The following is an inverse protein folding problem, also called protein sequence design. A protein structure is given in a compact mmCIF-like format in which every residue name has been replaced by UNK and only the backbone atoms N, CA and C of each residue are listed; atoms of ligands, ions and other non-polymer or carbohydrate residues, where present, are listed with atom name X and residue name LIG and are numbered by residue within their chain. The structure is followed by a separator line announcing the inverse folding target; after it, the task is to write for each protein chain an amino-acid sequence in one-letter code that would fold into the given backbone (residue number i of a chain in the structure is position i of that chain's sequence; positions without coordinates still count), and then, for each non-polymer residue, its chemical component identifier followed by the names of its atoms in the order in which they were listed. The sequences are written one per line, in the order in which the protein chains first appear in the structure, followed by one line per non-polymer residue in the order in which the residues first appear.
data_IF_248280178730
#
_entry.id   IF_248280178730
#
_cell.length_a   1.000
_cell.length_b   1.000
_cell.length_c   1.000
_cell.angle_alpha   90.00
_cell.angle_beta   90.00
_cell.angle_gamma   90.00
#
_symmetry.space_group_name_H-M   'P 1'
#
loop_
_entity.id
_entity.type
_entity.pdbx_description
1 polymer ?
#
# COMPACT_ATOMS: atom_id res chain seq x y z
N UNK A 1 15.55 13.11 24.58
CA UNK A 1 15.84 13.04 23.15
C UNK A 1 15.28 14.09 22.50
N UNK A 2 15.89 14.88 21.46
CA UNK A 2 15.24 15.95 20.69
C UNK A 2 14.44 15.66 19.34
N UNK A 3 13.42 16.32 19.48
CA UNK A 3 12.17 15.22 18.15
C UNK A 3 12.98 15.98 16.40
N UNK A 4 12.47 15.28 15.80
CA UNK A 4 13.18 15.57 14.36
C UNK A 4 11.93 16.42 14.02
N UNK A 5 12.47 17.54 12.89
CA UNK A 5 11.82 18.17 12.44
C UNK A 5 10.48 18.16 11.91
N UNK A 6 10.58 16.78 10.87
CA UNK A 6 9.63 16.29 10.31
C UNK A 6 8.20 16.06 11.45
N UNK A 7 8.66 15.52 12.48
CA UNK A 7 8.19 15.19 14.21
C UNK A 7 7.66 16.40 14.39
N UNK A 8 8.27 17.03 14.62
CA UNK A 8 7.86 19.00 14.89
C UNK A 8 6.03 19.54 14.43
N UNK A 9 6.70 19.53 12.86
CA UNK A 9 6.04 19.55 12.18
C UNK A 9 4.51 18.62 12.30
N UNK A 10 4.57 17.83 12.36
CA UNK A 10 3.03 16.64 12.26
C UNK A 10 2.74 17.05 13.84
N UNK A 11 3.44 17.01 15.16
CA UNK A 11 2.87 17.88 16.46
C UNK A 11 1.99 19.59 15.82
N UNK A 12 2.54 20.61 15.29
CA UNK A 12 1.97 21.19 15.16
C UNK A 12 0.60 21.33 14.38
N UNK A 13 1.11 20.57 13.59
CA UNK A 13 -0.10 20.44 12.72
C UNK A 13 -1.44 19.71 13.19
N UNK A 14 -0.96 18.38 13.87
CA UNK A 14 -2.28 17.25 14.30
C UNK A 14 -2.71 18.16 15.69
N UNK A 15 -2.44 18.92 16.44
CA UNK A 15 -2.30 19.39 18.06
C UNK A 15 -3.70 20.43 17.71
N UNK A 16 -4.04 20.92 16.54
CA UNK A 16 -4.83 22.00 16.25
C UNK A 16 -6.47 20.86 16.29
N UNK A 17 -6.53 19.67 16.15
CA UNK A 17 -7.71 18.88 15.83
C UNK A 17 -7.76 17.68 16.94
N UNK A 18 -8.92 17.45 16.87
CA UNK A 18 -8.91 16.45 17.82
C UNK A 18 -8.88 14.80 17.45
N UNK A 19 -8.59 14.82 15.96
CA UNK A 19 -8.98 14.13 14.93
C UNK A 19 -7.49 14.02 13.65
N UNK A 20 -6.47 13.12 13.54
CA UNK A 20 -5.59 13.22 13.40
C UNK A 20 -5.04 12.02 11.99
N UNK A 21 -4.41 11.95 10.99
CA UNK A 21 -3.44 11.20 10.48
C UNK A 21 -2.31 11.05 10.31
N UNK A 22 -1.15 10.02 10.55
CA UNK A 22 -0.14 10.67 10.41
C UNK A 22 0.27 9.23 9.08
N UNK A 23 0.58 9.68 8.38
CA UNK A 23 1.19 8.85 6.99
C UNK A 23 3.04 9.38 6.57
N UNK A 24 3.62 8.67 7.39
CA UNK A 24 4.88 8.76 7.46
C UNK A 24 5.43 7.51 7.24
N UNK A 25 6.87 7.18 6.65
CA UNK A 25 7.67 6.28 6.36
C UNK A 25 7.87 5.00 7.52
N UNK A 26 7.57 3.68 7.72
CA UNK A 26 8.27 3.05 8.64
C UNK A 26 9.66 3.79 9.24
N UNK A 27 10.04 4.01 10.50
CA UNK A 27 11.65 4.52 11.28
C UNK A 27 11.02 5.45 11.20
N UNK A 28 10.32 6.15 10.50
CA UNK A 28 10.49 8.28 10.61
C UNK A 28 10.17 8.72 12.54
N UNK A 29 9.37 7.31 13.05
CA UNK A 29 9.22 7.76 14.30
C UNK A 29 7.81 7.88 14.72
N UNK A 30 6.71 7.25 13.77
CA UNK A 30 5.46 7.75 14.11
C UNK A 30 4.71 7.70 15.69
N UNK A 31 5.22 6.16 16.25
CA UNK A 31 4.88 6.49 17.51
C UNK A 31 5.38 7.49 17.80
N UNK A 32 6.42 7.94 17.95
CA UNK A 32 7.12 8.93 18.65
C UNK A 32 5.80 9.91 18.88
N UNK A 33 5.84 10.74 17.52
CA UNK A 33 4.40 11.55 17.06
C UNK A 33 3.37 11.20 18.22
N UNK A 34 2.89 9.98 17.93
CA UNK A 34 1.33 9.53 18.61
C UNK A 34 1.50 10.00 20.20
N UNK A 35 2.84 9.32 20.53
CA UNK A 35 2.91 9.88 22.43
C UNK A 35 2.92 11.11 23.06
N UNK A 36 3.72 11.71 21.95
CA UNK A 36 3.70 13.35 22.14
C UNK A 36 2.20 14.11 21.75
N UNK A 37 1.49 13.92 20.82
CA UNK A 37 0.26 13.88 20.89
C UNK A 37 -0.40 13.65 22.38
N UNK A 38 -0.65 12.46 22.75
CA UNK A 38 -0.82 11.72 23.80
C UNK A 38 -0.66 12.46 24.94
N UNK A 39 0.61 13.13 25.37
CA UNK A 39 0.75 13.67 26.24
C UNK A 39 0.42 15.38 26.47
N UNK A 40 0.41 15.54 25.20
CA UNK A 40 0.00 17.09 24.72
C UNK A 40 -2.15 16.67 25.48
N UNK A 41 -2.66 15.94 25.13
CA UNK A 41 -3.79 16.25 25.43
C UNK A 41 -4.14 15.61 26.76
N UNK A 42 -3.56 15.21 27.75
CA UNK A 42 -3.88 14.48 28.94
C UNK A 42 -5.26 13.37 29.27
N UNK A 43 -5.04 12.03 28.11
CA UNK A 43 -5.85 11.06 28.62
C UNK A 43 -5.98 10.33 29.31
N UNK A 44 -7.75 10.40 30.08
CA UNK A 44 -7.56 9.12 30.98
C UNK A 44 -7.54 8.07 30.73
N UNK A 45 -7.73 7.52 29.53
CA UNK A 45 -7.64 6.09 28.72
C UNK A 45 -7.38 6.14 27.27
N UNK A 46 -6.42 5.63 26.62
CA UNK A 46 -5.30 5.30 25.85
C UNK A 46 -6.04 3.86 25.05
N UNK A 47 -6.30 3.89 23.82
CA UNK A 47 -6.81 2.30 23.09
C UNK A 47 -6.25 2.37 22.21
N UNK A 48 -4.87 1.36 21.63
CA UNK A 48 -4.01 1.22 20.76
C UNK A 48 -4.51 -0.27 19.85
N UNK A 49 -5.21 0.02 18.69
CA UNK A 49 -5.40 -0.91 17.76
C UNK A 49 -4.09 -1.11 16.54
N UNK A 50 -3.37 -1.79 17.03
CA UNK A 50 -2.41 -2.89 16.03
C UNK A 50 -2.73 -3.88 15.60
N UNK A 51 -2.23 -4.46 14.29
CA UNK A 51 -2.24 -5.49 13.69
C UNK A 51 -1.42 -6.70 14.73
N UNK A 52 -2.20 -7.93 15.28
CA UNK A 52 -1.62 -9.34 15.94
C UNK A 52 -0.16 -9.18 15.92
N UNK A 53 0.80 -9.15 14.68
CA UNK A 53 2.07 -9.48 14.59
C UNK A 53 3.37 -8.55 14.91
N UNK A 54 2.45 -6.84 15.00
CA UNK A 54 3.18 -5.77 15.32
C UNK A 54 2.93 -5.04 16.92
N UNK A 55 2.17 -5.57 17.37
CA UNK A 55 1.68 -5.70 18.98
C UNK A 55 3.05 -5.21 20.02
N UNK A 56 4.15 -6.61 20.06
CA UNK A 56 5.07 -6.35 21.16
C UNK A 56 5.74 -5.56 20.40
N UNK A 57 6.46 -5.47 19.39
CA UNK A 57 7.17 -3.80 18.92
C UNK A 57 6.60 -2.87 19.21
N UNK A 58 5.41 -2.66 19.15
CA UNK A 58 4.93 -1.37 19.68
C UNK A 58 4.60 -1.03 20.81
N UNK A 59 4.74 -2.00 21.55
CA UNK A 59 4.81 -2.20 23.32
C UNK A 59 6.07 -1.59 23.74
N UNK A 60 7.35 -2.28 22.92
CA UNK A 60 8.57 -1.63 23.10
C UNK A 60 8.34 0.04 22.70
N UNK A 61 8.30 0.34 22.04
CA UNK A 61 7.93 1.94 20.69
C UNK A 61 7.35 2.33 22.25
N UNK A 62 6.20 1.99 22.70
CA UNK A 62 5.81 3.12 23.77
C UNK A 62 6.22 3.02 24.82
N UNK A 63 6.89 1.83 25.59
CA UNK A 63 7.38 2.19 26.30
C UNK A 63 9.20 3.16 26.25
N UNK A 64 9.25 2.90 25.27
CA UNK A 64 11.00 3.99 24.83
C UNK A 64 10.73 5.85 24.92
N UNK A 65 9.52 5.50 24.29
CA UNK A 65 9.09 7.20 23.97
C UNK A 65 8.06 7.74 25.20
N UNK A 66 7.04 6.72 25.74
CA UNK A 66 6.52 6.80 26.58
C UNK A 66 5.22 7.97 26.94
N UNK A 67 3.89 7.12 27.72
CA UNK A 67 3.40 8.39 28.71
C UNK A 67 3.15 7.24 29.54
N UNK A 68 2.29 8.12 30.71
CA UNK A 68 2.21 7.56 32.06
C UNK A 68 0.65 7.33 32.14
N UNK A 69 -0.53 7.47 31.00
CA UNK A 69 -1.86 7.32 31.40
C UNK A 69 -2.33 6.30 31.10
N UNK A 70 -3.54 5.29 31.82
CA UNK A 70 -3.85 3.79 31.35
C UNK A 70 -3.86 3.57 29.83
N UNK A 71 -3.64 2.65 29.42
CA UNK A 71 -3.61 2.04 28.00
C UNK A 71 -3.74 0.56 27.81
N UNK A 72 -4.52 0.65 27.06
CA UNK A 72 -5.11 -1.06 26.50
C UNK A 72 -4.18 -1.16 25.28
N UNK A 73 -3.58 -2.30 24.46
CA UNK A 73 -2.89 -2.69 23.37
C UNK A 73 -3.45 -4.11 23.05
N UNK A 74 -4.52 -3.51 21.32
CA UNK A 74 -5.07 -5.13 20.98
C UNK A 74 -5.36 -5.08 19.87
N UNK A 75 -4.96 -6.62 19.16
CA UNK A 75 -5.06 -6.87 17.77
C UNK A 75 -6.59 -6.73 16.92
N UNK A 76 -6.10 -5.93 16.15
CA UNK A 76 -7.57 -5.95 15.34
C UNK A 76 -7.80 -6.70 14.92
N UNK A 77 -7.34 -8.33 14.61
CA UNK A 77 -7.71 -9.36 14.26
C UNK A 77 -8.60 -10.21 15.27
N UNK A 78 -7.76 -9.68 16.95
CA UNK A 78 -8.95 -10.40 17.67
C UNK A 78 -9.93 -9.43 18.04
N UNK A 79 -9.91 -7.89 17.60
CA UNK A 79 -11.52 -7.41 17.69
C UNK A 79 -12.47 -7.53 16.81
N UNK A 80 -12.51 -8.63 16.04
CA UNK A 80 -13.57 -9.62 14.84
C UNK A 80 -13.73 -10.63 15.65
N UNK A 81 -13.02 -11.20 16.09
CA UNK A 81 -12.97 -13.17 16.84
C UNK A 81 -13.65 -12.75 18.00
N UNK A 82 -13.63 -12.09 18.48
CA UNK A 82 -14.15 -12.21 20.38
C UNK A 82 -15.21 -10.77 20.84
N UNK A 83 -16.35 -11.16 21.01
CA UNK A 83 -17.02 -10.25 21.33
C UNK A 83 -16.50 -9.70 22.85
N UNK A 84 -16.09 -10.61 23.68
CA UNK A 84 -15.73 -10.27 24.84
C UNK A 84 -15.13 -9.23 24.88
N UNK A 85 -14.00 -9.29 24.04
CA UNK A 85 -13.13 -8.18 24.13
C UNK A 85 -13.33 -6.85 23.50
N UNK A 86 -14.81 -6.77 22.00
CA UNK A 86 -14.43 -5.70 21.83
C UNK A 86 -15.70 -5.31 22.60
N UNK A 87 -17.03 -6.07 23.31
CA UNK A 87 -17.55 -4.86 24.78
C UNK A 87 -16.84 -4.85 26.16
N UNK A 88 -15.96 -5.27 26.08
CA UNK A 88 -14.68 -4.39 27.25
C UNK A 88 -14.38 -3.22 26.73
N UNK A 89 -13.62 -3.32 25.58
CA UNK A 89 -12.87 -1.84 25.56
C UNK A 89 -13.93 -0.56 24.89
N UNK A 90 -15.33 -1.36 24.78
CA UNK A 90 -16.53 -0.39 24.52
C UNK A 90 -16.95 0.08 25.68
N UNK A 91 -16.85 -0.85 26.77
CA UNK A 91 -16.88 -0.20 28.23
C UNK A 91 -16.08 0.50 28.55
N UNK A 92 -14.56 0.57 28.37
CA UNK A 92 -13.62 1.26 29.14
C UNK A 92 -13.69 2.71 28.06
N UNK A 93 -14.05 2.72 27.05
CA UNK A 93 -14.12 3.83 26.05
C UNK A 93 -15.51 4.85 26.68
N UNK A 94 -16.61 4.61 26.90
CA UNK A 94 -17.90 4.50 27.28
C UNK A 94 -17.69 5.36 28.61
N UNK A 95 -16.95 4.50 29.81
CA UNK A 95 -16.40 5.39 30.60
C UNK A 95 -15.40 6.23 31.24
N UNK A 96 -14.99 6.53 30.09
CA UNK A 96 -13.80 7.28 29.57
C UNK A 96 -14.54 8.59 29.21
N UNK A 97 -14.30 9.79 29.88
CA UNK A 97 -14.35 11.42 29.60
C UNK A 97 -13.58 11.74 28.43
N UNK A 98 -11.78 11.24 28.53
CA UNK A 98 -11.13 11.78 27.80
C UNK A 98 -10.29 10.88 27.19
N UNK A 99 -10.83 9.80 26.32
CA UNK A 99 -10.35 8.77 25.81
C UNK A 99 -9.54 9.01 24.49
N UNK A 100 -8.56 8.72 24.37
CA UNK A 100 -7.73 8.70 23.00
C UNK A 100 -7.53 6.99 22.63
N UNK A 101 -8.18 7.23 21.27
CA UNK A 101 -8.23 5.70 19.87
C UNK A 101 -7.09 6.05 18.99
N UNK A 102 -6.20 5.27 18.87
CA UNK A 102 -4.85 5.01 18.01
C UNK A 102 -5.08 3.66 17.24
N UNK A 103 -5.46 4.09 15.86
CA UNK A 103 -5.15 2.44 14.76
C UNK A 103 -4.05 3.12 13.95
N UNK A 104 -3.41 1.91 14.49
CA UNK A 104 -2.06 1.69 13.71
C UNK A 104 -2.16 0.81 12.23
N UNK A 105 -1.38 0.95 11.21
CA UNK A 105 -1.98 0.29 10.24
C UNK A 105 -2.99 0.08 9.75
N UNK A 106 -3.45 1.81 9.35
CA UNK A 106 -4.72 1.82 9.12
C UNK A 106 -5.35 1.10 8.09
N UNK A 107 -4.66 0.90 7.06
CA UNK A 107 -5.27 -0.04 5.76
C UNK A 107 -6.14 -1.07 6.07
N UNK A 108 -5.87 -1.71 7.39
CA UNK A 108 -6.33 -2.94 7.75
C UNK A 108 -8.07 -2.90 7.92
N UNK A 109 -8.06 -1.54 8.12
CA UNK A 109 -9.78 -0.83 8.15
C UNK A 109 -10.52 -0.94 7.15
N UNK A 110 -9.46 -1.05 5.54
CA UNK A 110 -9.58 -0.16 4.42
C UNK A 110 -11.49 -1.21 3.75
N UNK A 111 -11.94 -2.30 4.41
CA UNK A 111 -12.98 -3.32 3.66
C UNK A 111 -14.09 -2.59 4.88
N UNK A 112 -15.33 -1.46 4.50
CA UNK A 112 -16.44 -1.53 5.36
C UNK A 112 -17.20 -2.37 5.67
N UNK A 113 -17.17 -3.46 4.64
CA UNK A 113 -18.10 -4.65 4.98
C UNK A 113 -17.15 -5.34 6.22
N UNK A 114 -16.01 -5.56 6.21
CA UNK A 114 -15.62 -6.44 7.34
C UNK A 114 -15.77 -6.07 8.81
N UNK A 115 -16.09 -6.70 9.78
CA UNK A 115 -16.62 -6.78 10.76
C UNK A 115 -15.89 -5.99 12.22
N UNK A 116 -14.47 -6.29 11.67
CA UNK A 116 -13.20 -5.98 12.16
C UNK A 116 -13.79 -4.14 11.92
N UNK A 117 -13.38 -3.04 10.99
CA UNK A 117 -13.37 -2.10 10.29
C UNK A 117 -15.06 -1.78 10.98
N UNK A 118 -16.12 -2.53 11.06
CA UNK A 118 -17.27 -1.65 11.52
C UNK A 118 -17.34 -1.56 13.12
N UNK A 119 -16.30 -2.42 13.62
CA UNK A 119 -16.20 -2.55 15.22
C UNK A 119 -15.23 -1.67 15.70
N UNK A 120 -14.24 -1.01 14.56
CA UNK A 120 -13.17 -0.32 15.43
C UNK A 120 -13.82 1.46 14.66
N UNK A 121 -14.59 1.18 13.79
CA UNK A 121 -15.12 3.09 13.62
C UNK A 121 -16.29 2.90 14.80
N UNK A 122 -17.28 1.66 14.91
CA UNK A 122 -17.98 2.26 16.42
C UNK A 122 -17.32 2.41 17.41
N UNK A 123 -16.22 2.09 17.61
CA UNK A 123 -15.57 1.87 19.17
C UNK A 123 -14.90 3.94 18.82
N UNK A 124 -14.48 3.87 17.56
CA UNK A 124 -13.66 5.33 17.54
C UNK A 124 -14.72 6.35 17.87
N UNK A 125 -15.79 5.95 17.26
CA UNK A 125 -17.01 7.33 18.00
C UNK A 125 -17.32 7.44 19.24
N UNK A 126 -16.88 6.70 20.16
CA UNK A 126 -17.25 6.84 21.58
C UNK A 126 -15.61 7.33 22.04
N UNK A 127 -14.65 7.58 21.38
CA UNK A 127 -13.50 8.22 21.60
C UNK A 127 -13.25 9.97 21.65
N UNK A 128 -12.81 10.25 22.73
CA UNK A 128 -12.55 11.96 22.25
C UNK A 128 -11.58 12.15 21.58
N UNK A 129 -10.68 11.87 21.32
CA UNK A 129 -9.53 12.09 20.40
C UNK A 129 -9.24 10.70 19.31
N UNK A 130 -8.93 11.02 18.17
CA UNK A 130 -8.50 9.72 17.25
C UNK A 130 -7.37 9.62 16.39
N UNK A 131 -6.56 8.88 15.85
CA UNK A 131 -5.38 9.33 15.29
C UNK A 131 -5.46 7.73 14.60
N UNK A 132 -4.89 7.81 13.39
CA UNK A 132 -4.87 7.21 12.10
C UNK A 132 -3.26 6.87 11.75
N UNK A 133 -3.05 6.14 11.76
CA UNK A 133 -1.07 5.60 11.58
C UNK A 133 -1.16 4.98 10.21
N UNK A 134 -0.13 5.18 9.65
CA UNK A 134 0.36 4.38 8.56
C UNK A 134 1.22 5.05 7.49
N UNK A 135 2.35 3.72 6.32
CA UNK A 135 3.51 3.87 5.97
C UNK A 135 2.56 4.93 4.18
N UNK A 136 1.37 4.67 3.95
CA UNK A 136 1.24 5.27 3.09
C UNK A 136 -0.54 5.49 3.22
N UNK A 137 -1.10 6.28 2.53
CA UNK A 137 -2.70 6.23 2.93
C UNK A 137 -3.43 5.65 2.03
N UNK A 138 -3.41 4.97 1.24
CA UNK A 138 -3.77 3.96 -0.39
C UNK A 138 -3.22 3.00 0.01
N UNK A 139 -4.02 1.81 -0.40
CA UNK A 139 -3.58 0.91 -0.89
C UNK A 139 -3.57 0.20 -2.44
N UNK A 140 -4.95 0.81 -2.75
CA UNK A 140 -5.48 0.65 -4.44
C UNK A 140 -6.11 1.83 -5.06
N UNK A 141 -7.01 2.62 -4.04
CA UNK A 141 -7.83 3.24 -4.68
C UNK A 141 -8.05 4.94 -3.84
N UNK A 142 -9.18 5.55 -3.50
CA UNK A 142 -8.98 6.69 -3.10
C UNK A 142 -10.49 5.92 -2.03
N UNK A 143 -11.06 4.90 -2.62
CA UNK A 143 -12.14 4.28 -1.30
C UNK A 143 -11.60 3.89 0.10
N UNK A 144 -10.44 3.29 -0.45
CA UNK A 144 -9.55 3.18 1.04
C UNK A 144 -9.64 4.40 2.29
N UNK A 145 -9.93 5.14 1.79
CA UNK A 145 -10.28 6.53 2.50
C UNK A 145 -11.63 6.89 3.30
N UNK A 146 -11.77 6.51 2.66
CA UNK A 146 -13.73 6.38 3.36
C UNK A 146 -13.71 6.13 5.24
N UNK A 147 -13.32 4.81 4.96
CA UNK A 147 -13.51 3.90 6.24
C UNK A 147 -12.56 4.39 6.90
N UNK A 148 -11.19 5.13 6.93
CA UNK A 148 -10.53 5.80 7.27
C UNK A 148 -10.55 7.13 8.20
N UNK A 149 -11.44 8.04 7.24
CA UNK A 149 -11.99 8.95 7.63
C UNK A 149 -13.18 9.03 8.34
N UNK A 150 -14.36 8.17 8.59
CA UNK A 150 -15.04 7.71 9.23
C UNK A 150 -14.26 7.36 10.42
N UNK A 151 -13.61 6.47 10.56
CA UNK A 151 -13.01 5.88 11.64
C UNK A 151 -12.19 7.16 12.29
N UNK A 152 -11.69 8.60 11.97
CA UNK A 152 -11.42 9.77 12.19
C UNK A 152 -12.63 10.64 12.99
N UNK A 153 -13.70 10.74 12.03
CA UNK A 153 -14.65 11.59 12.09
C UNK A 153 -15.59 11.48 11.25
N UNK A 154 -16.65 11.51 11.07
CA UNK A 154 -18.15 11.09 9.77
C UNK A 154 -18.03 12.67 9.41
N UNK A 155 -17.92 13.93 10.54
CA UNK A 155 -18.09 14.87 10.07
C UNK A 155 -16.92 15.55 8.98
N UNK A 156 -15.80 14.84 8.76
CA UNK A 156 -15.16 15.43 7.68
C UNK A 156 -15.30 15.12 6.17
N UNK A 157 -15.98 14.20 5.97
CA UNK A 157 -16.66 13.79 4.31
C UNK A 157 -18.12 14.16 4.89
N UNK A 158 -18.59 14.18 5.59
CA UNK A 158 -20.30 14.11 5.46
C UNK A 158 -20.52 13.51 4.98
N UNK A 159 -20.99 12.70 4.45
CA UNK A 159 -21.09 11.66 3.38
C UNK A 159 -20.85 10.12 3.70
N UNK A 160 -22.32 10.05 3.40
CA UNK A 160 -21.97 7.89 3.36
C UNK A 160 -21.53 7.56 2.13
N UNK A 161 -21.19 5.72 2.40
CA UNK A 161 -20.35 5.76 1.42
C UNK A 161 -20.28 5.06 -0.17
N UNK A 162 -22.23 5.45 0.29
CA UNK A 162 -22.76 5.43 -1.31
C UNK A 162 -22.60 6.86 -2.09
N UNK A 163 -22.42 7.96 -1.32
CA UNK A 163 -22.63 9.37 -1.73
C UNK A 163 -21.07 9.43 -1.72
N UNK A 164 -19.96 8.88 -1.30
CA UNK A 164 -18.50 9.21 -1.50
C UNK A 164 -18.35 8.72 -2.76
N UNK A 165 -18.55 7.33 -3.21
CA UNK A 165 -18.92 6.71 -4.37
C UNK A 165 -19.15 7.42 -5.88
N UNK A 166 -19.91 7.71 -5.25
CA UNK A 166 -21.09 8.80 -6.66
C UNK A 166 -20.48 9.90 -6.56
N UNK A 167 -20.18 10.94 -5.36
CA UNK A 167 -19.15 11.83 -5.84
C UNK A 167 -18.12 12.12 -6.67
N UNK A 168 -16.86 10.65 -6.05
CA UNK A 168 -15.68 10.62 -6.67
C UNK A 168 -14.98 9.59 -7.26
N UNK A 169 -16.21 8.33 -7.67
CA UNK A 169 -15.86 7.48 -8.75
C UNK A 169 -16.78 7.68 -10.17
N UNK A 170 -16.44 7.50 -11.10
CA UNK A 170 -17.00 6.96 -12.03
C UNK A 170 -16.79 5.36 -12.38
N UNK A 171 -18.54 4.54 -12.92
CA UNK A 171 -17.88 3.02 -12.91
C UNK A 171 -18.09 2.47 -14.13
N UNK A 172 -18.09 1.54 -14.31
CA UNK A 172 -18.58 0.85 -15.61
C UNK A 172 -18.98 -0.41 -15.11
N UNK A 173 -20.20 -0.70 -15.35
CA UNK A 173 -20.87 -2.24 -14.71
C UNK A 173 -20.19 -2.99 -15.88
N UNK A 174 -19.77 -4.29 -15.96
CA UNK A 174 -18.94 -5.49 -16.51
C UNK A 174 -20.70 -6.13 -16.28
N UNK A 175 -21.33 -6.36 -17.24
CA UNK A 175 -22.04 -7.68 -16.48
C UNK A 175 -21.50 -8.89 -17.52
N UNK A 176 -21.28 -9.74 -16.79
CA UNK A 176 -20.59 -11.31 -17.60
C UNK A 176 -21.99 -11.88 -17.45
N UNK A 177 -23.08 -12.45 -18.63
CA UNK A 177 -24.04 -13.42 -18.40
C UNK A 177 -22.89 -15.08 -18.65
N UNK A 178 -23.73 -15.52 -17.88
CA UNK A 178 -23.77 -16.85 -17.57
C UNK A 178 -24.71 -17.87 -17.85
N UNK A 179 -24.51 -19.20 -18.43
CA UNK A 179 -25.76 -19.52 -19.00
C UNK A 179 -27.09 -20.25 -17.72
N UNK A 180 -26.62 -19.68 -16.49
CA UNK A 180 -28.07 -19.70 -15.38
C UNK A 180 -27.44 -18.71 -14.53
N UNK A 181 -26.91 -17.37 -14.47
CA UNK A 181 -26.78 -16.48 -13.88
C UNK A 181 -26.30 -14.89 -14.51
N UNK A 182 -26.66 -13.89 -14.00
CA UNK A 182 -26.44 -12.44 -14.29
C UNK A 182 -24.95 -12.18 -13.32
N UNK A 183 -23.86 -11.96 -13.41
CA UNK A 183 -23.08 -11.46 -12.97
C UNK A 183 -22.96 -10.24 -13.22
N UNK A 184 -23.22 -9.15 -12.57
CA UNK A 184 -22.80 -7.64 -12.75
C UNK A 184 -21.70 -7.62 -11.97
N UNK A 185 -20.15 -6.50 -12.34
CA UNK A 185 -19.29 -6.39 -11.28
C UNK A 185 -19.14 -5.00 -11.83
N UNK A 186 -18.78 -3.88 -11.08
CA UNK A 186 -18.72 -2.36 -10.88
C UNK A 186 -16.81 -1.82 -10.60
N UNK A 187 -16.59 -1.31 -11.99
CA UNK A 187 -14.79 -1.30 -12.00
C UNK A 187 -14.74 0.47 -11.94
N UNK A 188 -14.08 0.69 -11.61
CA UNK A 188 -13.85 1.99 -11.18
C UNK A 188 -12.98 2.74 -12.50
N UNK A 189 -13.71 3.50 -13.24
CA UNK A 189 -13.17 3.71 -14.73
C UNK A 189 -12.44 5.64 -14.16
N UNK A 190 -12.82 6.26 -13.60
CA UNK A 190 -12.11 7.90 -13.88
C UNK A 190 -12.43 7.88 -12.20
N UNK A 191 -11.84 9.21 -11.65
CA UNK A 191 -12.17 9.68 -10.43
C UNK A 191 -12.58 10.96 -10.99
N UNK A 192 -13.11 11.65 -10.02
CA UNK A 192 -13.88 12.83 -10.40
C UNK A 192 -13.70 13.66 -8.91
N UNK A 193 -13.35 15.16 -8.84
CA UNK A 193 -13.84 16.22 -8.07
C UNK A 193 -12.46 15.94 -6.72
N UNK A 194 -11.36 15.69 -7.38
CA UNK A 194 -10.29 14.80 -6.06
C UNK A 194 -9.75 15.95 -5.55
N UNK A 195 -9.53 17.64 -6.05
CA UNK A 195 -9.32 18.34 -5.89
C UNK A 195 -9.64 18.87 -4.54
N UNK A 196 -11.53 18.79 -4.29
CA UNK A 196 -12.37 19.20 -3.60
C UNK A 196 -12.30 17.90 -2.27
N UNK A 197 -11.57 16.63 -2.53
CA UNK A 197 -11.53 15.94 -1.66
C UNK A 197 -10.55 16.23 -0.75
N UNK A 198 -9.49 16.84 -1.58
CA UNK A 198 -8.19 17.08 -0.98
C UNK A 198 -8.27 18.17 -0.07
N UNK A 199 -9.15 19.26 -0.26
CA UNK A 199 -9.14 20.50 -0.03
C UNK A 199 -10.07 19.86 1.74
N UNK A 200 -10.84 18.94 1.62
CA UNK A 200 -11.96 18.58 2.84
C UNK A 200 -10.60 17.96 3.87
N UNK A 201 -9.84 17.06 3.51
CA UNK A 201 -8.95 16.37 4.38
C UNK A 201 -7.54 16.56 4.88
N UNK A 202 -7.14 17.68 3.77
CA UNK A 202 -5.73 18.10 4.23
C UNK A 202 -4.90 18.60 5.59
N UNK A 203 -6.50 19.20 6.45
CA UNK A 203 -6.35 20.03 7.62
C UNK A 203 -5.53 18.45 8.71
N UNK A 204 -6.41 17.83 8.59
CA UNK A 204 -6.30 16.25 9.45
C UNK A 204 -5.36 15.85 9.09
N UNK A 205 -4.80 15.55 8.07
CA UNK A 205 -3.54 14.66 7.50
C UNK A 205 -2.24 15.16 7.56
N UNK A 206 -1.63 14.69 8.05
CA UNK A 206 0.27 15.08 8.12
C UNK A 206 0.61 13.80 7.40
N UNK A 207 1.20 13.99 6.45
CA UNK A 207 2.48 12.92 5.11
C UNK A 207 3.73 13.62 5.79
N UNK A 208 4.58 12.69 5.31
CA UNK A 208 5.92 13.36 5.57
C UNK A 208 6.84 12.40 4.50
N UNK A 209 6.82 12.89 3.22
CA UNK A 209 7.34 12.59 1.86
C UNK A 209 8.76 13.12 2.21
N UNK A 210 9.55 12.39 3.17
CA UNK A 210 10.86 12.29 2.83
C UNK A 210 11.02 11.70 1.54
N UNK A 211 11.28 12.42 0.34
CA UNK A 211 11.80 12.35 -0.33
C UNK A 211 13.13 12.12 -0.21
N UNK A 212 14.14 10.82 -0.41
CA UNK A 212 15.14 10.77 -0.17
C UNK A 212 15.81 11.67 -1.57
N UNK A 213 16.91 11.90 -0.74
CA UNK A 213 17.46 12.86 -1.69
C UNK A 213 17.83 12.33 -3.17
N UNK A 214 17.56 11.28 -3.25
CA UNK A 214 18.11 10.23 -4.34
C UNK A 214 16.69 10.11 -4.77
N UNK A 215 16.62 9.71 -6.42
CA UNK A 215 15.57 9.84 -7.28
C UNK A 215 14.92 8.14 -7.85
N UNK A 216 14.34 7.87 -7.63
CA UNK A 216 14.13 6.41 -8.86
C UNK A 216 13.77 6.51 -9.95
N UNK A 217 13.90 5.75 -10.55
CA UNK A 217 13.54 5.39 -12.33
C UNK A 217 12.91 4.45 -12.22
N UNK A 218 11.95 4.30 -13.25
CA UNK A 218 10.68 3.36 -14.09
C UNK A 218 11.60 3.20 -15.26
N UNK A 219 12.61 2.54 -15.66
CA UNK A 219 12.68 2.04 -16.83
C UNK A 219 12.29 0.48 -17.39
N UNK A 220 11.36 0.67 -19.00
CA UNK A 220 10.81 -0.11 -19.56
C UNK A 220 12.06 -0.96 -20.22
N UNK A 221 12.17 -2.10 -20.90
CA UNK A 221 13.44 -2.47 -22.23
C UNK A 221 12.07 -3.57 -22.38
N UNK A 222 11.82 -3.39 -23.46
CA UNK A 222 10.71 -4.09 -24.73
C UNK A 222 11.88 -5.02 -24.98
N UNK A 223 11.20 -6.10 -25.52
CA UNK A 223 11.96 -8.01 -25.93
C UNK A 223 10.92 -8.13 -26.39
N UNK A 224 11.35 -8.51 -27.69
CA UNK A 224 9.99 -9.62 -28.77
C UNK A 224 10.47 -11.37 -28.19
N UNK A 225 9.13 -11.92 -28.49
CA UNK A 225 8.78 -13.14 -27.92
C UNK A 225 8.97 -13.21 -29.25
N UNK A 226 9.59 -14.68 -29.64
CA UNK A 226 10.45 -15.45 -30.97
C UNK A 226 8.75 -15.78 -31.21
N UNK A 227 8.74 -16.57 -32.73
CA UNK A 227 7.61 -16.63 -33.43
C UNK A 227 6.96 -18.08 -32.46
N UNK A 228 7.39 -19.03 -32.33
CA UNK A 228 7.20 -20.39 -31.99
C UNK A 228 6.48 -19.93 -30.45
N UNK A 229 7.00 -19.38 -29.63
CA UNK A 229 6.43 -19.02 -27.89
C UNK A 229 5.62 -17.89 -28.19
N UNK A 230 5.27 -17.32 -29.23
CA UNK A 230 4.13 -15.83 -29.69
C UNK A 230 3.14 -17.13 -30.09
N UNK A 231 3.35 -18.06 -30.72
CA UNK A 231 2.06 -18.76 -31.65
C UNK A 231 1.45 -19.66 -30.13
N UNK A 232 2.18 -20.38 -29.09
CA UNK A 232 2.26 -21.16 -27.58
C UNK A 232 1.31 -20.02 -27.29
N UNK A 233 1.69 -18.66 -27.13
CA UNK A 233 1.23 -17.91 -26.48
C UNK A 233 -0.06 -17.72 -26.37
N UNK A 234 -0.49 -17.47 -28.09
CA UNK A 234 -1.85 -17.32 -28.80
C UNK A 234 -2.80 -18.77 -28.80
N UNK A 235 -2.37 -19.90 -28.86
CA UNK A 235 -2.61 -21.47 -28.42
C UNK A 235 -3.73 -21.27 -27.40
N UNK A 236 -2.79 -21.22 -26.01
CA UNK A 236 -3.31 -20.87 -24.33
C UNK A 236 -3.97 -20.12 -24.52
N UNK A 237 -3.56 -18.88 -25.14
CA UNK A 237 -4.80 -17.98 -25.01
C UNK A 237 -6.30 -18.06 -25.70
N UNK A 238 -6.16 -18.85 -26.62
CA UNK A 238 -7.67 -19.17 -27.60
C UNK A 238 -8.51 -20.60 -27.16
N UNK A 239 -7.43 -20.95 -26.30
CA UNK A 239 -8.17 -22.06 -25.35
C UNK A 239 -8.62 -21.74 -24.21
N UNK A 240 -8.00 -21.16 -23.62
CA UNK A 240 -8.55 -20.62 -22.35
C UNK A 240 -10.11 -20.00 -22.76
N UNK A 241 -10.04 -18.88 -23.49
CA UNK A 241 -11.08 -18.17 -24.42
C UNK A 241 -12.09 -18.89 -24.45
N UNK A 242 -11.65 -20.16 -25.56
CA UNK A 242 -12.84 -21.46 -25.71
C UNK A 242 -13.64 -21.71 -24.81
N UNK A 243 -12.71 -22.47 -23.70
CA UNK A 243 -13.07 -22.97 -22.22
C UNK A 243 -13.95 -21.60 -21.56
N UNK A 244 -13.17 -20.42 -21.35
CA UNK A 244 -14.08 -19.57 -21.24
C UNK A 244 -15.63 -19.19 -21.60
N UNK A 245 -16.31 -18.87 -22.52
CA UNK A 245 -17.13 -19.42 -23.51
C UNK A 245 -17.92 -20.56 -23.34
N UNK A 246 -17.37 -21.61 -23.36
CA UNK A 246 -18.09 -23.08 -23.78
C UNK A 246 -19.28 -23.42 -22.09
N UNK A 247 -17.78 -22.73 -20.72
CA UNK A 247 -18.39 -23.99 -19.45
C UNK A 247 -18.90 -22.87 -18.53
N UNK A 248 -19.28 -21.74 -18.40
CA UNK A 248 -20.13 -20.97 -17.80
C UNK A 248 -19.16 -21.21 -16.05
N UNK A 249 -17.53 -21.47 -16.23
CA UNK A 249 -16.89 -21.56 -15.71
C UNK A 249 -16.15 -20.06 -15.32
N UNK A 250 -16.10 -19.80 -13.83
CA UNK A 250 -15.33 -18.46 -12.82
C UNK A 250 -13.85 -18.94 -13.43
N UNK A 251 -13.48 -18.47 -14.64
CA UNK A 251 -11.97 -18.83 -14.66
C UNK A 251 -11.18 -17.70 -14.00
N UNK A 252 -10.20 -18.60 -13.02
CA UNK A 252 -9.49 -17.20 -12.35
C UNK A 252 -8.51 -16.43 -13.79
N UNK A 253 -8.61 -15.64 -13.96
CA UNK A 253 -7.46 -14.84 -14.49
C UNK A 253 -6.46 -14.49 -14.09
N UNK A 254 -6.06 -14.62 -13.34
CA UNK A 254 -4.63 -14.67 -12.36
C UNK A 254 -4.31 -16.26 -12.59
N UNK A 255 -4.60 -17.23 -12.26
CA UNK A 255 -4.52 -18.60 -12.58
C UNK A 255 -3.78 -18.34 -14.37
N UNK A 256 -4.69 -18.13 -14.73
CA UNK A 256 -4.50 -18.07 -16.80
C UNK A 256 -3.07 -17.47 -17.28
N UNK A 257 -3.21 -15.86 -16.30
CA UNK A 257 -2.40 -15.08 -16.83
C UNK A 257 -0.83 -15.60 -16.20
N UNK A 258 -0.52 -16.30 -15.52
CA UNK A 258 0.13 -17.24 -14.60
C UNK A 258 1.19 -18.45 -15.82
N UNK A 259 -0.24 -18.77 -16.18
CA UNK A 259 0.47 -19.87 -17.72
C UNK A 259 1.01 -19.30 -18.64
N UNK A 260 0.17 -18.28 -19.05
CA UNK A 260 0.41 -17.97 -20.39
C UNK A 260 1.98 -17.18 -20.51
N UNK A 261 2.48 -16.09 -19.19
CA UNK A 261 2.96 -15.97 -19.32
C UNK A 261 4.58 -16.94 -18.71
N UNK A 262 4.26 -17.86 -18.14
CA UNK A 262 5.19 -18.70 -18.31
C UNK A 262 5.53 -19.50 -19.48
N UNK A 263 4.85 -19.17 -20.33
CA UNK A 263 5.18 -19.62 -22.28
C UNK A 263 6.32 -19.00 -22.78
N UNK A 264 6.61 -17.89 -22.58
CA UNK A 264 7.37 -17.14 -22.86
C UNK A 264 8.37 -16.36 -21.72
N UNK A 265 8.16 -16.84 -20.47
CA UNK A 265 9.28 -16.77 -19.25
C UNK A 265 10.88 -16.53 -19.28
N UNK A 266 11.32 -17.96 -20.49
CA UNK A 266 12.80 -17.76 -20.57
C UNK A 266 13.09 -17.27 -22.50
N UNK A 267 11.80 -16.31 -22.54
CA UNK A 267 12.76 -15.56 -24.18
C UNK A 267 14.07 -14.96 -24.19
N UNK A 268 14.86 -15.45 -25.11
CA UNK A 268 16.22 -15.04 -25.27
C UNK A 268 16.88 -13.30 -25.34
N UNK A 269 16.00 -13.09 -25.77
CA UNK A 269 16.52 -11.36 -26.00
C UNK A 269 16.38 -10.63 -24.33
N UNK A 270 15.52 -11.29 -23.26
CA UNK A 270 15.73 -11.04 -21.27
C UNK A 270 16.50 -11.19 -21.36
N UNK A 271 17.45 -12.20 -21.40
CA UNK A 271 18.96 -12.77 -20.98
C UNK A 271 19.43 -11.76 -21.49
N UNK A 272 19.55 -11.30 -22.81
CA UNK A 272 20.80 -10.29 -23.45
C UNK A 272 20.19 -8.71 -22.97
N UNK A 273 18.90 -8.53 -22.81
CA UNK A 273 18.72 -7.33 -22.50
C UNK A 273 19.32 -7.43 -20.40
N UNK A 274 19.13 -8.21 -20.05
CA UNK A 274 19.89 -8.49 -18.41
C UNK A 274 21.58 -8.37 -18.55
N UNK A 275 22.17 -8.99 -19.32
CA UNK A 275 23.47 -8.66 -19.23
C UNK A 275 24.14 -7.56 -19.94
N UNK A 276 23.57 -7.02 -20.61
CA UNK A 276 23.25 -5.36 -20.47
C UNK A 276 23.53 -4.46 -19.68
N UNK A 277 22.07 -5.18 -19.03
CA UNK A 277 21.82 -4.17 -18.11
C UNK A 277 22.63 -4.26 -16.51
N UNK A 278 23.43 -5.99 -16.06
CA UNK A 278 24.08 -5.69 -14.91
C UNK A 278 25.67 -5.75 -15.64
N UNK A 279 26.34 -5.63 -16.54
CA UNK A 279 27.28 -5.28 -16.94
C UNK A 279 28.43 -4.36 -15.87
N UNK A 280 29.37 -4.59 -15.42
CA UNK A 280 29.69 -3.94 -14.23
C UNK A 280 29.37 -3.24 -13.31
N UNK A 281 28.12 -3.99 -13.02
CA UNK A 281 26.93 -2.98 -11.82
C UNK A 281 26.17 -4.53 -11.03
N UNK A 282 27.53 -5.71 -11.16
CA UNK A 282 26.69 -6.94 -10.80
C UNK A 282 26.26 -7.12 -9.52
N UNK A 283 27.26 -6.13 -8.50
CA UNK A 283 27.16 -6.36 -6.56
C UNK A 283 26.15 -5.51 -6.52
N UNK A 284 25.53 -4.53 -7.32
CA UNK A 284 24.71 -3.75 -6.89
C UNK A 284 22.73 -3.88 -7.31
N UNK A 285 22.66 -4.69 -8.12
CA UNK A 285 21.63 -5.29 -8.74
C UNK A 285 21.10 -6.69 -8.21
N UNK A 286 19.88 -6.50 -8.05
CA UNK A 286 18.79 -7.89 -7.76
C UNK A 286 18.00 -8.11 -9.10
N UNK A 287 17.87 -9.08 -9.07
CA UNK A 287 17.16 -10.12 -10.68
C UNK A 287 15.99 -10.42 -9.34
N UNK A 288 14.89 -10.08 -9.98
CA UNK A 288 13.41 -10.36 -9.59
C UNK A 288 12.83 -11.51 -10.44
N UNK A 289 12.70 -12.19 -10.09
CA UNK A 289 11.75 -13.00 -10.97
C UNK A 289 10.15 -14.27 -10.20
N UNK A 290 9.49 -14.74 -10.87
CA UNK A 290 8.38 -14.99 -10.60
C UNK A 290 8.81 -16.50 -10.36
N UNK A 291 8.74 -17.01 -11.65
CA UNK A 291 8.58 -18.75 -11.91
C UNK A 291 10.12 -19.24 -11.20
N UNK A 292 9.97 -20.72 -10.68
CA UNK A 292 11.19 -21.61 -10.50
C UNK A 292 12.10 -21.75 -11.49
N UNK A 293 11.55 -22.01 -12.48
CA UNK A 293 12.03 -21.84 -13.77
C UNK A 293 13.23 -20.98 -14.23
N UNK A 294 12.39 -19.33 -14.31
CA UNK A 294 13.14 -18.32 -14.25
C UNK A 294 14.46 -18.30 -13.57
N UNK A 295 14.18 -18.42 -12.01
CA UNK A 295 15.11 -18.77 -10.92
C UNK A 295 16.19 -19.48 -11.24
N UNK A 296 16.13 -20.69 -11.61
CA UNK A 296 16.64 -21.68 -12.07
C UNK A 296 17.81 -21.11 -13.51
N UNK A 297 17.23 -20.87 -14.12
CA UNK A 297 17.71 -20.14 -15.47
C UNK A 297 18.69 -18.68 -15.54
N UNK A 298 18.41 -17.96 -14.60
CA UNK A 298 19.02 -16.59 -14.01
C UNK A 298 19.71 -17.22 -13.48
N UNK A 299 19.77 -18.40 -12.27
CA UNK A 299 21.52 -18.39 -11.73
C UNK A 299 22.63 -19.41 -12.03
N UNK A 300 21.77 -19.80 -13.27
CA UNK A 300 23.04 -20.77 -14.47
C UNK A 300 23.96 -19.94 -15.11
N UNK A 301 23.19 -18.65 -15.24
CA UNK A 301 23.05 -17.96 -16.54
C UNK A 301 24.45 -16.42 -15.69
N UNK A 302 23.67 -16.35 -14.57
CA UNK A 302 23.91 -14.80 -13.62
C UNK A 302 24.59 -15.34 -12.44
N UNK A 303 25.21 -16.13 -12.08
CA UNK A 303 25.67 -17.02 -10.60
C UNK A 303 26.39 -15.52 -9.85
N UNK A 304 26.93 -14.44 -10.29
CA UNK A 304 27.05 -13.71 -9.71
C UNK A 304 26.56 -12.68 -8.85
N UNK A 305 25.11 -12.19 -9.63
CA UNK A 305 24.63 -11.25 -9.27
C UNK A 305 23.32 -12.02 -8.22
N UNK A 306 22.78 -11.22 -7.59
CA UNK A 306 21.64 -11.51 -6.35
C UNK A 306 20.38 -11.82 -7.33
N UNK A 307 19.69 -13.10 -7.04
CA UNK A 307 18.27 -13.47 -7.95
C UNK A 307 17.45 -13.97 -6.27
N UNK A 308 16.52 -13.20 -6.66
CA UNK A 308 15.23 -13.43 -5.34
C UNK A 308 13.74 -13.70 -6.60
N UNK A 309 12.66 -14.25 -5.46
CA UNK A 309 11.53 -14.17 -5.74
C UNK A 309 10.95 -13.22 -5.15
N UNK A 310 9.31 -12.86 -6.07
CA UNK A 310 8.63 -11.94 -4.74
C UNK A 310 8.26 -11.99 -3.82
N UNK A 311 8.22 -13.86 -3.69
CA UNK A 311 7.79 -14.65 -2.31
C UNK A 311 9.16 -15.03 -1.29
N UNK A 312 9.96 -14.83 -1.85
CA UNK A 312 11.19 -15.17 -0.73
C UNK A 312 11.78 -13.65 0.02
N UNK A 313 11.47 -12.28 -0.90
CA UNK A 313 11.79 -11.36 -0.81
C UNK A 313 10.68 -10.49 0.53
N UNK A 314 9.92 -11.27 1.26
CA UNK A 314 8.94 -11.32 2.08
C UNK A 314 10.00 -10.98 3.45
N UNK A 315 10.70 -12.01 3.74
CA UNK A 315 11.34 -12.58 4.48
C UNK A 315 12.21 -11.70 5.38
N UNK A 316 12.39 -10.35 4.81
CA UNK A 316 13.18 -9.64 6.08
C UNK A 316 14.67 -9.03 5.45
N UNK A 317 15.04 -9.70 4.55
CA UNK A 317 15.97 -9.45 3.88
C UNK A 317 16.85 -7.64 4.16
N UNK A 318 17.91 -7.32 4.52
CA UNK A 318 18.22 -5.93 3.93
C UNK A 318 19.01 -5.24 3.20
N UNK A 319 17.79 -5.11 1.64
CA UNK A 319 19.06 -4.82 0.52
C UNK A 319 19.20 -2.90 0.33
N UNK A 320 19.36 -2.70 1.31
CA UNK A 320 20.15 -0.98 1.01
C UNK A 320 20.91 -0.87 0.38
N UNK A 321 22.19 -1.89 0.18
CA UNK A 321 22.92 -1.77 -0.62
C UNK A 321 23.28 -1.97 -1.80
N UNK A 322 21.81 -2.32 -2.58
CA UNK A 322 21.65 -2.08 -3.70
C UNK A 322 20.56 -1.00 -4.23
N UNK A 323 20.69 -0.41 -5.46
CA UNK A 323 20.46 0.27 -6.14
C UNK A 323 19.83 0.19 -7.60
N UNK A 324 19.89 -1.23 -8.25
CA UNK A 324 19.12 -1.80 -9.00
C UNK A 324 18.06 -2.91 -8.79
N UNK A 325 17.38 -2.77 -9.23
CA UNK A 325 16.39 -3.98 -9.54
C UNK A 325 16.14 -4.20 -10.86
N UNK A 326 16.21 -5.41 -11.61
CA UNK A 326 15.52 -5.47 -12.72
C UNK A 326 14.40 -6.89 -12.35
N UNK A 327 13.14 -6.47 -13.04
CA UNK A 327 12.12 -7.93 -12.89
C UNK A 327 11.93 -7.98 -14.35
N UNK A 328 12.33 -9.66 -14.06
CA UNK A 328 12.88 -10.35 -15.38
C UNK A 328 11.57 -10.91 -15.38
N UNK A 329 10.58 -11.08 -14.62
CA UNK A 329 9.01 -11.64 -14.83
C UNK A 329 8.31 -10.55 -14.04
N UNK A 330 6.96 -10.09 -14.56
CA UNK A 330 6.28 -9.29 -14.10
C UNK A 330 5.19 -9.74 -13.22
N UNK A 331 4.99 -9.04 -12.20
CA UNK A 331 4.12 -9.33 -11.16
C UNK A 331 1.97 -8.64 -11.06
N UNK A 332 1.50 -9.11 -11.36
CA UNK A 332 -0.06 -8.46 -10.64
C UNK A 332 0.31 -7.74 -9.89
N UNK A 333 0.73 -8.43 -8.40
CA UNK A 333 0.51 -7.84 -7.33
C UNK A 333 1.16 -7.12 -6.95
N UNK A 334 0.71 -5.84 -6.75
CA UNK A 334 1.00 -4.49 -6.95
C UNK A 334 1.82 -3.96 -5.46
N UNK A 335 1.45 -5.02 -4.43
CA UNK A 335 1.70 -5.44 -3.19
C UNK A 335 3.46 -5.77 -3.14
N UNK A 336 3.05 -6.88 -3.52
CA UNK A 336 4.60 -7.49 -3.89
C UNK A 336 5.89 -6.55 -4.68
N UNK A 337 5.36 -5.88 -5.09
CA UNK A 337 6.28 -4.59 -6.15
C UNK A 337 6.30 -3.79 -5.28
N UNK A 338 5.49 -3.06 -4.73
CA UNK A 338 5.79 -1.96 -3.76
C UNK A 338 6.50 -2.52 -2.46
N UNK A 339 6.61 -3.64 -1.81
CA UNK A 339 7.27 -4.22 -0.99
C UNK A 339 8.70 -4.18 -1.26
N UNK A 340 8.67 -5.03 -2.48
CA UNK A 340 10.30 -5.14 -3.28
C UNK A 340 11.42 -3.67 -3.42
N UNK A 341 10.30 -2.88 -3.98
CA UNK A 341 10.99 -1.59 -4.73
C UNK A 341 11.48 -0.74 -2.93
N UNK A 342 10.63 -1.10 -2.16
CA UNK A 342 10.82 -0.17 -0.48
C UNK A 342 11.57 -1.19 -0.14
N UNK A 343 12.63 -2.05 -0.44
CA UNK A 343 13.88 -2.84 0.30
C UNK A 343 14.94 -1.67 -0.43
N UNK A 344 15.23 -1.18 -1.24
CA UNK A 344 16.42 -0.51 -1.88
C UNK A 344 16.05 0.71 -1.50
N UNK A 345 14.72 1.42 -2.03
CA UNK A 345 14.53 2.66 -1.55
C UNK A 345 13.87 3.21 -0.17
N UNK A 346 15.00 3.10 0.68
CA UNK A 346 14.26 3.59 1.87
C UNK A 346 15.23 4.38 2.77
N UNK A 347 15.56 5.15 3.58
CA UNK A 347 16.30 5.94 4.51
C UNK A 347 17.34 5.03 5.02
N UNK A 348 18.31 5.16 4.57
CA UNK A 348 19.89 5.23 4.09
C UNK A 348 20.37 4.98 2.87
N UNK A 349 19.57 4.91 1.89
CA UNK A 349 19.94 4.89 0.41
C UNK A 349 20.44 6.38 0.14
N UNK A 350 21.97 6.34 -0.86
CA UNK A 350 22.73 7.31 -0.91
C UNK A 350 22.88 7.41 -2.99
N UNK A 351 22.42 6.42 -2.99
CA UNK A 351 22.38 6.07 -4.43
C UNK A 351 21.01 6.43 -5.27
N UNK A 352 20.74 6.87 -6.57
CA UNK A 352 19.68 6.47 -7.10
C UNK A 352 19.18 5.16 -7.75
N UNK A 353 18.03 4.75 -7.11
CA UNK A 353 17.47 3.61 -7.48
C UNK A 353 17.09 3.43 -8.96
N UNK A 354 17.03 2.16 -9.68
CA UNK A 354 16.31 1.99 -11.03
C UNK A 354 15.99 0.53 -10.97
N UNK A 355 14.57 0.82 -11.31
CA UNK A 355 13.60 -0.68 -11.64
C UNK A 355 13.62 -0.96 -13.51
N UNK A 356 13.87 -1.58 -13.65
CA UNK A 356 14.19 -1.89 -15.08
C UNK A 356 12.72 -3.19 -15.06
N UNK A 357 11.95 -2.74 -16.24
CA UNK A 357 10.72 -3.61 -16.24
C UNK A 357 11.14 -4.26 -17.40
N UNK A 358 11.45 -5.71 -17.76
CA UNK A 358 11.20 -6.56 -19.02
C UNK A 358 9.52 -6.45 -19.20
N UNK A 359 9.07 -5.96 -20.65
CA UNK A 359 7.83 -6.00 -21.31
C UNK A 359 8.15 -6.83 -22.48
N UNK A 360 7.23 -7.74 -22.95
CA UNK A 360 7.21 -8.37 -24.20
C UNK A 360 6.33 -7.64 -24.88
N UNK A 361 6.33 -8.05 -26.30
CA UNK A 361 5.37 -7.14 -27.53
C UNK A 361 4.18 -8.04 -27.26
N UNK A 362 3.53 -8.65 -26.12
CA UNK A 362 2.08 -9.34 -26.20
C UNK A 362 1.63 -8.37 -24.96
N UNK A 363 -0.34 -9.16 -25.66
CA UNK A 363 -1.20 -7.96 -24.71
C UNK A 363 -1.29 -8.25 -23.14
N UNK A 364 -0.59 -9.49 -22.92
CA UNK A 364 -0.56 -9.55 -21.06
C UNK A 364 -0.16 -8.72 -20.32
N UNK A 365 1.25 -8.32 -21.21
CA UNK A 365 2.25 -7.46 -20.42
C UNK A 365 2.01 -5.97 -20.23
N UNK A 366 1.56 -5.56 -21.50
CA UNK A 366 1.00 -4.21 -21.96
C UNK A 366 -0.50 -4.29 -20.54
N UNK A 367 -1.15 -5.08 -20.35
CA UNK A 367 -2.44 -5.08 -19.30
C UNK A 367 -1.67 -5.28 -17.95
N UNK A 368 -0.68 -5.67 -17.86
CA UNK A 368 0.01 -5.67 -16.54
C UNK A 368 0.56 -3.94 -16.21
N UNK A 369 1.18 -3.57 -17.13
CA UNK A 369 2.01 -1.99 -16.99
C UNK A 369 1.08 -1.41 -16.94
N UNK A 370 -0.19 -1.16 -17.74
CA UNK A 370 -0.82 0.16 -17.64
C UNK A 370 -1.60 -0.50 -16.31
N UNK A 371 -1.87 -1.59 -15.56
CA UNK A 371 -2.78 -1.91 -14.57
C UNK A 371 -1.45 -1.15 -13.45
N UNK A 372 -0.22 -1.20 -13.31
CA UNK A 372 1.07 -0.77 -12.15
C UNK A 372 1.07 0.89 -12.43
N UNK A 373 1.23 1.42 -13.94
CA UNK A 373 1.27 2.41 -13.62
C UNK A 373 -0.06 3.37 -13.34
N UNK A 374 -1.21 2.55 -13.61
CA UNK A 374 -2.60 3.19 -12.86
C UNK A 374 -2.06 3.62 -11.67
N UNK A 375 -1.58 2.70 -10.76
CA UNK A 375 -1.82 2.51 -9.15
C UNK A 375 -0.81 3.38 -8.35
N UNK A 376 0.20 3.45 -9.31
CA UNK A 376 1.67 4.45 -9.01
C UNK A 376 1.11 5.75 -9.43
N UNK A 377 0.30 5.91 -9.97
CA UNK A 377 0.42 7.53 -10.76
C UNK A 377 -0.67 8.08 -9.61
N UNK A 378 -1.59 7.26 -9.05
CA UNK A 378 -2.51 8.03 -8.14
C UNK A 378 -2.24 8.07 -7.07
N UNK A 379 -1.33 7.40 -6.12
CA UNK A 379 -0.63 7.08 -5.23
C UNK A 379 0.22 8.40 -5.01
N UNK A 380 1.39 8.87 -6.19
CA UNK A 380 2.30 9.78 -6.15
C UNK A 380 1.15 10.77 -6.46
N UNK A 381 0.67 11.46 -6.97
CA UNK A 381 -0.41 12.05 -6.99
C UNK A 381 -1.43 12.89 -6.05
N UNK A 382 -1.66 11.54 -5.04
CA UNK A 382 -2.54 12.23 -3.92
C UNK A 382 -0.94 12.33 -2.43
N UNK A 383 0.12 11.94 -2.67
CA UNK A 383 1.14 11.99 -1.93
C UNK A 383 1.75 13.77 -2.26
N UNK A 384 1.91 14.21 -3.51
CA UNK A 384 2.13 15.04 -4.18
C UNK A 384 1.17 16.56 -3.24
N UNK A 385 0.20 16.06 -3.90
CA UNK A 385 -0.86 17.52 -3.49
C UNK A 385 -1.11 17.53 -1.94
N UNK A 386 -0.69 16.51 -0.86
CA UNK A 386 -1.32 17.17 -0.02
C UNK A 386 0.44 17.47 0.70
N UNK A 387 1.93 16.78 0.08
CA UNK A 387 2.54 17.17 0.97
C UNK A 387 2.95 18.75 0.04
N UNK A 388 2.31 19.52 -0.98
CA UNK A 388 2.96 20.58 -1.48
C UNK A 388 1.64 21.54 -0.42
N UNK A 389 0.11 21.02 -0.01
CA UNK A 389 -0.50 22.24 1.01
C UNK A 389 0.16 21.96 2.14
N UNK A 390 0.59 20.59 2.83
CA UNK A 390 0.97 20.97 4.08
C UNK A 390 2.52 22.05 4.11
N UNK A 391 3.28 21.97 2.88
CA UNK A 391 4.38 23.02 3.07
C UNK A 391 3.95 24.51 3.16
N UNK A 392 2.67 24.87 2.63
CA UNK A 392 2.13 25.62 2.23
C UNK A 392 1.78 26.28 3.81
N UNK A 393 0.80 25.10 4.74
CA UNK A 393 -0.32 25.87 6.00
C UNK A 393 1.19 26.17 6.50
N UNK A 394 1.95 24.79 6.67
CA UNK A 394 3.65 25.23 7.70
C UNK A 394 4.17 26.84 7.63
N UNK A 395 3.99 26.66 6.27
CA UNK A 395 4.63 28.43 6.10
C UNK A 395 3.99 29.73 6.27
N UNK A 396 2.36 29.46 6.21
CA UNK A 396 1.30 30.32 6.69
C UNK A 396 1.26 30.61 8.07
N UNK A 397 1.17 29.72 9.08
CA UNK A 397 1.28 29.49 10.03
C UNK A 397 2.60 30.58 10.87
N UNK A 398 3.95 30.42 10.14
CA UNK A 398 4.88 31.01 10.38
C UNK A 398 5.39 32.80 10.35
N UNK A 399 3.78 33.28 9.77
CA UNK A 399 4.21 34.55 8.99
C UNK A 399 2.84 35.06 10.53
#
# INVERSE_FOLDING_TARGET
MTLLDNQKQALIKLKKYKVGALFMKPGSGKTRVACELINDVNPDYVLWITPFQTKENLEIEISKWGYSFPQEIIGIESLSNSDRLYLYCRNKLKNSTNSYIIMDESLKIKNIHALRTQRAIKLSRLATYKLIMNGTPLSRNILDLWSQLEFLSPKILNLSFSQFKKTFCEYVTITQLTQSTQQSMDIIKKYHNLEYLYKLITPFIFTSSHELAVKWHYIRHDFSIDEELLKQYYEIKEDYLQKAAAYTININFLEMSQVIQHCYCLSSEKFTITESLIAGKEETTIIFCKYRRSEEALQQAFPNVKITTFAKSSYGLNLQFYNQIIYFDKTFDYSQRDQSERRIYRTGQTQDCYYHDLSGNVGLDSLIDTNISKKTSLLQEFKKELSQKNSFEVIMDAF
#
